data_IF_488431944254
#
_entry.id   IF_488431944254
#
_cell.length_a   1.000
_cell.length_b   1.000
_cell.length_c   1.000
_cell.angle_alpha   90.00
_cell.angle_beta   90.00
_cell.angle_gamma   90.00
#
_symmetry.space_group_name_H-M   'P 1'
#
loop_
_entity.id
_entity.type
_entity.pdbx_description
1 polymer ?
#
# COMPACT_ATOMS: atom_id res chain seq x y z
N UNK A 1 -8.00 -4.11 39.41
CA UNK A 1 -8.82 -3.25 38.96
C UNK A 1 -8.27 -2.56 37.33
N UNK A 2 -9.39 -2.88 36.91
CA UNK A 2 -9.79 -3.02 34.61
C UNK A 2 -9.69 -1.86 34.65
N UNK A 3 -10.15 -0.93 34.94
CA UNK A 3 -11.37 0.15 34.56
C UNK A 3 -9.05 1.28 33.88
N UNK A 4 -8.15 0.65 34.21
CA UNK A 4 -7.22 1.62 33.61
C UNK A 4 -6.40 1.16 32.30
N UNK A 5 -7.64 0.68 31.78
CA UNK A 5 -6.99 -0.26 30.38
C UNK A 5 -8.47 -0.11 29.78
N UNK A 6 -9.26 0.46 30.14
CA UNK A 6 -10.84 0.94 29.36
C UNK A 6 -10.53 1.50 28.29
N UNK A 7 -10.15 1.30 26.64
CA UNK A 7 -10.03 2.11 25.93
C UNK A 7 -10.96 3.13 25.99
N UNK A 8 -10.44 4.48 25.55
CA UNK A 8 -11.79 5.64 25.16
C UNK A 8 -12.33 5.45 23.79
N UNK A 9 -12.64 6.10 23.55
CA UNK A 9 -13.40 6.48 22.34
C UNK A 9 -12.79 6.69 21.46
N UNK A 10 -11.58 7.72 21.14
CA UNK A 10 -10.73 7.72 20.72
C UNK A 10 -9.46 7.03 19.98
N UNK A 11 -9.35 6.02 21.40
CA UNK A 11 -8.10 4.97 21.38
C UNK A 11 -9.33 3.60 20.31
N UNK A 12 -10.39 3.68 20.20
CA UNK A 12 -11.38 2.81 19.41
C UNK A 12 -10.83 2.94 17.49
N UNK A 13 -11.42 4.50 17.55
CA UNK A 13 -11.38 5.26 15.89
C UNK A 13 -9.66 4.93 15.98
N UNK A 14 -8.52 4.89 16.73
CA UNK A 14 -7.06 4.82 16.34
C UNK A 14 -7.10 3.20 15.93
N UNK A 15 -7.67 2.62 16.50
CA UNK A 15 -7.46 1.01 16.56
C UNK A 15 -8.10 0.60 14.97
N UNK A 16 -9.51 1.09 15.04
CA UNK A 16 -10.16 1.07 13.64
C UNK A 16 -9.30 1.07 12.47
N UNK A 17 -8.97 2.71 12.63
CA UNK A 17 -7.57 3.00 11.48
C UNK A 17 -6.70 2.14 10.96
N UNK A 18 -5.78 1.99 12.01
CA UNK A 18 -4.76 0.69 12.11
C UNK A 18 -5.03 -0.85 11.39
N UNK A 19 -6.64 -1.34 12.06
CA UNK A 19 -7.07 -2.55 11.06
C UNK A 19 -7.70 -2.06 9.69
N UNK A 20 -8.16 -0.79 9.47
CA UNK A 20 -8.27 -0.60 7.90
C UNK A 20 -6.94 -0.69 7.34
N UNK A 21 -5.44 -0.04 7.75
CA UNK A 21 -4.57 -0.15 7.12
C UNK A 21 -3.94 -1.54 6.91
N UNK A 22 -3.78 -2.57 7.72
CA UNK A 22 -3.96 -3.77 7.84
C UNK A 22 -4.52 -4.75 7.10
N UNK A 23 -5.55 -4.26 6.95
CA UNK A 23 -6.69 -5.11 5.92
C UNK A 23 -6.09 -4.50 3.94
N UNK A 24 -5.36 -3.02 3.74
CA UNK A 24 -4.79 -3.35 2.80
C UNK A 24 -3.71 -4.10 2.67
N UNK A 25 -2.88 -4.20 3.51
CA UNK A 25 -1.76 -4.43 3.50
C UNK A 25 -2.14 -5.95 3.31
N UNK A 26 -2.93 -6.73 3.97
CA UNK A 26 -3.47 -8.13 3.95
C UNK A 26 -3.80 -8.34 2.67
N UNK A 27 -4.66 -7.46 1.90
CA UNK A 27 -5.23 -7.42 0.36
C UNK A 27 -4.17 -7.59 -0.70
N UNK A 28 -3.26 -6.86 -0.51
CA UNK A 28 -2.24 -6.85 -1.01
C UNK A 28 -0.99 -7.89 -1.38
N UNK A 29 -1.12 -8.59 -0.02
CA UNK A 29 -0.22 -10.05 0.21
C UNK A 29 -1.22 -11.09 -0.70
N UNK A 30 -2.09 -11.22 -0.31
CA UNK A 30 -3.24 -12.15 -0.87
C UNK A 30 -3.23 -12.22 -2.19
N UNK A 31 -3.36 -11.06 -2.67
CA UNK A 31 -3.17 -10.75 -4.41
C UNK A 31 -1.71 -11.30 -4.94
N UNK A 32 -0.94 -10.61 -4.39
CA UNK A 32 0.47 -11.18 -5.12
C UNK A 32 1.05 -12.63 -4.30
N UNK A 33 0.22 -13.19 -3.56
CA UNK A 33 0.75 -14.63 -2.96
C UNK A 33 -0.75 -15.63 -3.74
N UNK A 34 -1.49 -15.54 -4.65
CA UNK A 34 -2.23 -16.15 -5.32
C UNK A 34 -2.24 -16.23 -6.40
N UNK A 35 -1.53 -15.28 -7.20
CA UNK A 35 -0.80 -15.40 -8.53
C UNK A 35 0.27 -16.67 -8.42
N UNK A 36 0.19 -17.79 -8.89
CA UNK A 36 1.06 -18.91 -9.10
C UNK A 36 2.07 -18.56 -9.94
N UNK A 37 1.98 -17.62 -10.88
CA UNK A 37 2.99 -16.71 -11.52
C UNK A 37 2.88 -15.51 -11.28
N UNK A 38 3.29 -14.61 -10.45
CA UNK A 38 3.00 -13.01 -9.96
C UNK A 38 4.34 -12.83 -11.64
N UNK A 39 3.02 -12.06 -12.18
CA UNK A 39 3.38 -11.18 -13.51
C UNK A 39 4.27 -9.92 -12.66
N UNK A 40 5.30 -9.73 -13.09
CA UNK A 40 5.99 -8.27 -12.65
C UNK A 40 5.04 -7.49 -13.32
N UNK A 41 3.96 -7.03 -13.89
CA UNK A 41 3.29 -6.03 -14.20
C UNK A 41 2.32 -6.04 -12.79
N UNK A 42 1.87 -6.85 -13.03
CA UNK A 42 0.27 -6.88 -11.83
C UNK A 42 1.40 -6.77 -10.36
N UNK A 43 2.24 -7.67 -9.81
CA UNK A 43 2.98 -6.89 -8.56
C UNK A 43 3.43 -5.85 -8.57
N UNK A 44 4.20 -4.84 -10.08
CA UNK A 44 4.31 -3.41 -9.82
C UNK A 44 2.94 -2.53 -9.67
N UNK A 45 1.93 -2.75 -9.96
CA UNK A 45 0.81 -2.05 -10.33
C UNK A 45 -0.55 -1.99 -8.65
N UNK A 46 0.00 -3.66 -8.15
CA UNK A 46 -0.78 -3.61 -6.44
C UNK A 46 0.57 -3.01 -5.65
N UNK A 47 1.92 -2.90 -6.05
CA UNK A 47 2.73 -2.42 -4.94
C UNK A 47 2.84 -0.24 -5.00
N UNK A 48 1.89 -0.30 -6.16
CA UNK A 48 1.69 1.21 -6.48
C UNK A 48 0.63 1.78 -5.90
N UNK A 49 -0.35 0.69 -6.15
CA UNK A 49 -2.04 1.10 -5.41
C UNK A 49 -1.76 0.77 -3.80
N UNK A 50 -0.69 0.24 -3.21
CA UNK A 50 -0.78 0.21 -1.83
C UNK A 50 0.54 1.42 -1.53
N UNK A 51 1.43 1.98 -2.19
CA UNK A 51 2.12 2.92 -1.94
C UNK A 51 1.24 4.30 -1.83
N UNK A 52 0.22 4.71 -2.89
CA UNK A 52 -0.91 5.65 -2.96
C UNK A 52 -1.80 5.61 -1.94
N UNK A 53 -2.33 4.40 -1.51
CA UNK A 53 -3.63 4.44 -0.43
C UNK A 53 -2.61 4.32 1.19
N UNK A 54 -1.38 4.43 0.96
CA UNK A 54 -0.77 4.96 2.65
C UNK A 54 -0.88 6.57 2.67
N UNK A 55 -0.40 7.15 1.01
CA UNK A 55 0.27 8.34 0.54
C UNK A 55 -1.24 9.03 1.17
N UNK A 56 -2.75 8.48 0.38
CA UNK A 56 -3.74 9.23 0.96
C UNK A 56 -4.18 9.04 2.25
N UNK A 57 -4.02 8.23 3.19
CA UNK A 57 -4.16 8.08 4.92
C UNK A 57 -2.98 8.67 5.45
N UNK A 58 -2.15 9.26 5.14
CA UNK A 58 -1.01 10.34 5.77
C UNK A 58 -1.57 11.54 5.50
N UNK A 59 -2.58 12.02 4.33
CA UNK A 59 -2.90 13.43 4.25
C UNK A 59 -4.11 13.15 4.83
N UNK A 60 -4.78 12.18 5.21
CA UNK A 60 -6.29 12.73 5.41
C UNK A 60 -6.14 12.19 7.22
N UNK A 61 -4.78 11.97 8.37
CA UNK A 61 -5.03 11.82 9.46
C UNK A 61 -4.99 13.43 10.17
N UNK A 62 -5.64 13.21 11.49
CA UNK A 62 -6.29 13.81 12.19
C UNK A 62 -4.95 14.66 12.31
N UNK A 63 -4.91 16.03 13.25
CA UNK A 63 -4.00 16.89 13.18
C UNK A 63 -4.45 16.53 14.88
N UNK A 64 -2.78 15.93 15.81
CA UNK A 64 -3.02 15.77 16.88
C UNK A 64 -3.26 14.23 17.06
N UNK A 65 -2.65 12.86 16.07
CA UNK A 65 -2.62 11.59 15.71
C UNK A 65 -1.25 11.22 16.87
N UNK A 66 -0.97 10.32 17.21
CA UNK A 66 0.37 9.33 17.88
C UNK A 66 1.19 9.78 16.98
N UNK A 67 2.22 10.69 17.09
CA UNK A 67 3.51 10.46 16.21
C UNK A 67 4.38 9.21 16.00
N UNK A 68 4.49 8.77 17.06
CA UNK A 68 4.88 7.10 16.59
C UNK A 68 4.06 6.10 16.04
N UNK A 69 2.97 6.57 15.65
CA UNK A 69 2.09 5.77 14.46
C UNK A 69 2.26 6.64 13.07
N UNK A 70 2.75 8.19 13.06
CA UNK A 70 2.62 8.46 12.25
C UNK A 70 4.18 8.29 11.51
N UNK A 71 5.30 7.81 12.19
CA UNK A 71 6.44 7.99 12.20
C UNK A 71 6.24 5.77 11.70
N UNK A 72 5.73 5.11 12.47
CA UNK A 72 5.47 3.95 11.44
C UNK A 72 4.76 3.78 10.29
N UNK A 73 3.91 4.92 9.99
CA UNK A 73 2.95 4.89 8.18
C UNK A 73 4.56 5.84 7.84
N UNK A 74 4.71 6.67 7.57
CA UNK A 74 5.87 7.40 6.80
C UNK A 74 7.07 6.62 6.20
N UNK A 75 7.69 5.69 7.72
CA UNK A 75 8.73 4.14 7.88
C UNK A 75 8.09 3.41 6.46
N UNK A 76 6.81 2.46 6.81
CA UNK A 76 6.73 1.77 5.83
C UNK A 76 6.19 2.36 4.63
N UNK A 77 5.77 3.62 4.44
CA UNK A 77 5.83 4.41 2.86
C UNK A 77 7.21 4.31 2.11
N UNK A 78 8.21 4.84 3.31
CA UNK A 78 9.47 4.53 2.32
C UNK A 78 10.43 3.11 2.40
N UNK A 79 9.82 2.84 3.10
CA UNK A 79 10.11 1.31 2.88
C UNK A 79 9.72 0.64 1.67
N UNK A 80 8.52 0.84 1.05
CA UNK A 80 7.87 0.46 0.31
C UNK A 80 7.99 0.99 -1.06
N UNK A 81 8.87 2.62 -0.79
CA UNK A 81 9.32 3.20 -2.15
C UNK A 81 11.05 2.53 -2.72
N UNK A 82 11.74 2.18 -1.47
CA UNK A 82 12.87 1.41 -1.09
C UNK A 82 12.82 -0.03 -2.46
N UNK A 83 11.52 -0.52 -1.94
CA UNK A 83 11.23 -1.33 -3.02
C UNK A 83 10.98 -1.37 -4.49
N UNK A 84 10.36 0.02 -4.47
CA UNK A 84 9.65 -0.10 -5.54
C UNK A 84 11.04 0.51 -6.59
N UNK A 85 12.16 1.54 -5.90
CA UNK A 85 12.82 1.68 -6.30
C UNK A 85 13.74 0.88 -7.22
N UNK A 86 13.87 -0.14 -6.63
CA UNK A 86 14.62 -1.02 -7.20
C UNK A 86 13.95 -2.42 -7.56
N UNK A 87 12.77 -2.25 -7.49
CA UNK A 87 12.14 -2.31 -9.03
C UNK A 87 11.98 -1.86 -10.27
N UNK A 88 12.27 -0.18 -10.36
CA UNK A 88 12.36 0.78 -11.15
C UNK A 88 14.21 0.65 -11.61
N UNK A 89 14.71 0.11 -11.29
CA UNK A 89 16.23 -0.38 -11.60
C UNK A 89 16.62 -1.08 -12.51
N UNK A 90 15.76 -2.23 -12.71
CA UNK A 90 15.53 -3.37 -13.43
C UNK A 90 14.64 -3.22 -14.58
N UNK A 91 14.90 -3.31 -15.49
CA UNK A 91 14.42 -2.89 -16.86
C UNK A 91 13.49 -4.15 -17.37
N UNK A 92 13.32 -5.07 -16.66
CA UNK A 92 12.29 -6.33 -16.81
C UNK A 92 10.93 -5.45 -16.09
N UNK A 93 10.90 -5.07 -15.32
CA UNK A 93 9.91 -4.33 -14.37
C UNK A 93 8.98 -3.07 -15.41
N UNK A 94 9.63 -2.49 -15.79
CA UNK A 94 9.10 -1.40 -17.16
C UNK A 94 8.66 -1.73 -18.32
N UNK A 95 10.10 -3.10 -18.73
CA UNK A 95 9.23 -3.44 -19.94
C UNK A 95 8.01 -4.30 -19.70
N UNK A 96 7.89 -4.90 -18.89
CA UNK A 96 6.26 -5.89 -18.66
C UNK A 96 5.36 -4.88 -18.35
N UNK A 97 5.55 -3.76 -17.75
CA UNK A 97 4.25 -2.73 -17.43
C UNK A 97 3.74 -2.14 -18.95
N UNK A 98 4.60 -1.62 -19.41
CA UNK A 98 4.53 -1.66 -21.05
C UNK A 98 3.75 -2.82 -21.94
N UNK A 99 4.19 -3.78 -21.96
CA UNK A 99 3.29 -4.85 -22.67
C UNK A 99 2.19 -5.67 -22.65
N UNK A 100 1.91 -4.67 -20.81
CA UNK A 100 0.42 -4.97 -20.54
C UNK A 100 -0.28 -3.88 -21.23
N UNK A 101 0.00 -2.63 -21.15
CA UNK A 101 -0.08 -1.40 -22.10
C UNK A 101 -0.53 -1.59 -23.29
N UNK A 102 -1.24 -2.85 -23.83
CA UNK A 102 -1.77 -3.12 -25.32
C UNK A 102 -2.29 -1.78 -25.72
N UNK A 103 -2.15 -0.66 -26.69
CA UNK A 103 -3.29 -0.08 -27.16
C UNK A 103 -4.01 -0.92 -28.11
N UNK A 104 -5.36 -0.90 -27.32
CA UNK A 104 -6.53 -1.71 -28.39
C UNK A 104 -6.48 -1.42 -29.70
N UNK A 105 -5.85 -2.57 -30.69
CA UNK A 105 -5.95 -1.95 -32.02
C UNK A 105 -7.25 -1.87 -32.69
N UNK A 106 -8.25 -1.57 -32.11
CA UNK A 106 -9.87 -0.62 -32.74
C UNK A 106 -9.93 0.61 -33.74
N UNK A 107 -8.18 1.65 -33.18
CA UNK A 107 -8.19 3.16 -33.91
C UNK A 107 -6.92 2.81 -35.08
N UNK A 108 -7.06 1.76 -35.85
CA UNK A 108 -6.38 2.22 -37.27
C UNK A 108 -7.04 1.25 -38.45
N UNK A 109 -8.21 1.47 -38.69
CA UNK A 109 -8.49 1.79 -39.96
C UNK A 109 -9.35 0.75 -40.94
#
# INVERSE_FOLDING_TARGET
DLWKFELLPEDWNSIKLVCGWLDIFRSATTQMSTTSKPMLSSTSAIFRGLQDAIKDEIKNLPPGFDTRICKGLVDAHMKLSEYYHRFDQSRYFTWAARKFCVPSYADLR
#
